data_IF_616771430780
#
_entry.id   IF_616771430780
#
_cell.length_a   1.000
_cell.length_b   1.000
_cell.length_c   1.000
_cell.angle_alpha   90.00
_cell.angle_beta   90.00
_cell.angle_gamma   90.00
#
_symmetry.space_group_name_H-M   'P 1'
#
loop_
_entity.id
_entity.type
_entity.pdbx_description
1 polymer ?
#
# COMPACT_ATOMS: atom_id res chain seq x y z
N UNK A 1 21.41 17.59 -7.40
CA UNK A 1 21.03 15.75 -7.57
C UNK A 1 20.03 16.14 -8.56
N UNK A 2 19.84 14.48 -9.91
CA UNK A 2 19.51 14.63 -11.23
C UNK A 2 18.30 14.51 -10.70
N UNK A 3 17.41 14.60 -11.63
CA UNK A 3 15.96 14.73 -11.25
C UNK A 3 15.87 12.71 -11.33
N UNK A 4 15.06 11.99 -10.35
CA UNK A 4 14.95 10.42 -10.37
C UNK A 4 13.46 10.21 -10.84
N UNK A 5 12.78 11.27 -11.79
CA UNK A 5 11.50 10.70 -12.33
C UNK A 5 10.69 11.26 -11.76
N UNK A 6 9.56 10.99 -11.96
CA UNK A 6 7.67 10.98 -11.33
C UNK A 6 8.00 9.67 -10.38
N UNK A 7 7.27 9.91 -9.30
CA UNK A 7 6.92 8.86 -8.20
C UNK A 7 5.09 8.93 -8.88
N UNK A 8 4.21 7.62 -8.64
CA UNK A 8 2.55 8.37 -8.45
C UNK A 8 2.16 7.50 -7.08
N UNK A 9 1.79 7.94 -6.27
CA UNK A 9 1.61 7.96 -4.89
C UNK A 9 -0.36 7.55 -4.77
N UNK A 10 -0.79 6.46 -4.66
CA UNK A 10 -2.01 6.70 -4.08
C UNK A 10 -2.21 6.24 -2.90
N UNK A 11 -3.62 7.05 -2.82
CA UNK A 11 -3.80 7.29 -0.90
C UNK A 11 -2.98 8.76 -0.58
N UNK A 12 -2.49 9.35 -1.07
CA UNK A 12 -1.76 10.50 -0.37
C UNK A 12 -2.31 11.30 0.25
N UNK A 13 -3.59 11.72 0.65
CA UNK A 13 -4.30 12.21 1.59
C UNK A 13 -3.81 12.24 2.73
N UNK A 14 -3.59 11.39 3.00
CA UNK A 14 -3.15 11.02 4.54
C UNK A 14 -2.38 9.57 4.84
N UNK A 15 -2.03 9.72 6.26
CA UNK A 15 -0.92 8.40 6.39
C UNK A 15 0.26 7.71 5.95
N UNK A 16 0.46 6.71 5.51
CA UNK A 16 1.56 6.52 4.83
C UNK A 16 1.56 7.14 3.18
N UNK A 17 0.74 7.33 2.50
CA UNK A 17 0.21 7.68 1.26
C UNK A 17 1.28 9.45 1.35
N UNK A 18 1.31 9.98 1.86
CA UNK A 18 1.06 11.40 2.71
C UNK A 18 2.69 11.22 2.74
N UNK A 19 2.91 10.44 3.81
CA UNK A 19 4.56 10.30 4.37
C UNK A 19 5.38 9.94 3.42
N UNK A 20 4.67 8.91 1.90
CA UNK A 20 5.73 8.71 1.05
C UNK A 20 5.42 9.78 0.13
N UNK A 21 4.92 10.43 -0.10
CA UNK A 21 4.79 12.29 -0.87
C UNK A 21 5.71 12.65 -0.41
N UNK A 22 6.01 13.07 0.64
CA UNK A 22 6.99 13.89 1.24
C UNK A 22 8.45 13.47 1.30
N UNK A 23 8.13 12.12 1.56
CA UNK A 23 10.00 11.53 1.47
C UNK A 23 10.28 11.20 0.13
N UNK A 24 9.56 10.95 -1.23
CA UNK A 24 9.79 10.83 -2.44
C UNK A 24 10.18 12.40 -2.78
N UNK A 25 9.53 13.69 -2.42
CA UNK A 25 9.93 14.35 -3.05
C UNK A 25 11.11 14.99 -2.09
N UNK A 26 11.19 14.93 -1.21
CA UNK A 26 12.33 14.87 -0.33
C UNK A 26 13.76 14.30 -1.07
N UNK A 27 13.59 13.11 -1.55
CA UNK A 27 14.55 12.87 -2.21
C UNK A 27 14.64 13.04 -3.98
N UNK A 28 13.66 14.09 -4.62
CA UNK A 28 13.66 14.59 -5.69
C UNK A 28 13.12 14.42 -6.81
N UNK A 29 12.09 13.45 -5.97
CA UNK A 29 10.81 12.98 -7.16
C UNK A 29 9.98 14.02 -7.53
N UNK A 30 9.35 14.58 -8.85
CA UNK A 30 8.36 14.70 -9.23
C UNK A 30 7.05 14.07 -8.75
N UNK A 31 6.12 14.29 -7.63
CA UNK A 31 5.16 13.37 -7.07
C UNK A 31 3.98 13.61 -7.41
N UNK A 32 2.81 12.79 -8.15
CA UNK A 32 1.76 12.28 -8.61
C UNK A 32 1.40 11.69 -7.27
N UNK A 33 0.21 12.90 -6.90
CA UNK A 33 -0.17 12.61 -5.45
C UNK A 33 -2.15 12.72 -5.47
N UNK A 34 -2.05 10.83 -6.05
CA UNK A 34 -3.66 10.67 -6.10
C UNK A 34 -4.57 10.36 -4.56
N UNK A 35 -5.41 11.29 -4.72
CA UNK A 35 -6.47 10.66 -3.39
C UNK A 35 -7.81 11.27 -3.77
N UNK A 36 -8.95 10.86 -3.14
CA UNK A 36 -10.18 11.63 -3.42
C UNK A 36 -10.74 13.11 -2.78
N UNK A 37 -9.86 13.50 -1.83
CA UNK A 37 -9.55 14.94 -1.15
C UNK A 37 -8.77 15.75 -1.16
N UNK A 38 -9.50 16.73 -2.58
CA UNK A 38 -9.07 17.70 -2.85
C UNK A 38 -8.03 18.77 -1.85
N UNK A 39 -8.89 19.24 -0.95
CA UNK A 39 -8.04 19.67 -0.13
C UNK A 39 -7.24 19.71 0.23
N UNK A 40 -7.03 18.00 1.14
CA UNK A 40 -5.55 17.62 1.29
C UNK A 40 -4.82 17.35 0.23
N UNK A 41 -4.84 16.91 -0.77
CA UNK A 41 -3.95 16.76 -1.63
C UNK A 41 -3.23 18.69 -1.82
N UNK A 42 -4.21 19.73 -2.25
CA UNK A 42 -3.20 20.66 -2.13
C UNK A 42 -2.79 21.31 -1.03
N UNK A 43 -3.48 20.99 -0.01
CA UNK A 43 -2.59 21.06 1.68
C UNK A 43 -1.03 20.56 1.50
N UNK A 44 -0.84 19.12 1.05
CA UNK A 44 0.41 18.22 0.66
C UNK A 44 0.93 19.09 -0.89
N UNK A 45 0.46 19.25 -1.38
CA UNK A 45 1.38 20.08 -2.20
C UNK A 45 2.47 21.51 -1.82
N UNK A 46 1.80 21.79 -0.88
CA UNK A 46 2.63 23.09 -0.47
C UNK A 46 3.60 22.85 0.63
N UNK A 47 3.67 21.35 1.42
CA UNK A 47 4.62 21.09 2.10
C UNK A 47 5.84 20.68 1.14
N UNK A 48 5.32 20.35 0.21
CA UNK A 48 6.71 19.90 -0.85
C UNK A 48 8.12 20.70 -0.42
N UNK A 49 9.08 19.17 -0.69
CA UNK A 49 10.47 20.13 -0.78
C UNK A 49 11.26 19.45 -1.57
N UNK A 50 12.06 19.85 -2.24
CA UNK A 50 13.06 19.15 -3.08
C UNK A 50 12.58 18.81 -4.47
N UNK A 51 11.72 17.85 -4.72
CA UNK A 51 10.81 18.02 -5.86
C UNK A 51 9.21 18.84 -5.46
N UNK A 52 8.68 18.52 -6.51
CA UNK A 52 6.97 18.93 -6.88
C UNK A 52 6.49 17.96 -6.02
N UNK A 53 5.03 18.24 -5.73
CA UNK A 53 3.91 17.43 -5.45
C UNK A 53 2.93 18.15 -6.34
N UNK A 54 1.70 17.28 -7.34
CA UNK A 54 1.18 17.55 -8.20
C UNK A 54 -0.13 16.75 -7.87
N UNK A 55 -1.27 17.79 -7.11
CA UNK A 55 -2.77 17.06 -7.00
C UNK A 55 -3.21 16.19 -8.21
N UNK A 56 -3.56 15.41 -7.85
CA UNK A 56 -4.98 14.41 -8.82
C UNK A 56 -6.02 13.74 -7.61
N UNK A 57 -7.24 14.65 -8.15
CA UNK A 57 -7.89 13.62 -7.49
C UNK A 57 -8.94 12.83 -8.54
N UNK A 58 -9.03 11.46 -7.58
CA UNK A 58 -9.22 10.33 -8.17
C UNK A 58 -9.92 9.32 -7.21
N UNK A 59 -10.90 8.82 -7.70
CA UNK A 59 -11.42 7.50 -7.01
C UNK A 59 -11.16 6.26 -7.36
N UNK A 60 -9.96 5.90 -7.07
CA UNK A 60 -9.38 4.25 -7.90
C UNK A 60 -10.69 3.03 -7.10
N UNK A 61 -11.64 3.15 -6.65
CA UNK A 61 -12.81 2.48 -6.52
C UNK A 61 -13.46 2.32 -7.92
N UNK A 62 -13.35 2.84 -8.95
CA UNK A 62 -14.12 3.43 -10.45
C UNK A 62 -13.10 3.23 -11.35
N UNK A 63 -13.34 2.58 -12.61
CA UNK A 63 -12.94 2.68 -13.77
C UNK A 63 -12.18 4.41 -14.21
N UNK A 64 -13.18 5.06 -14.39
CA UNK A 64 -12.95 6.41 -14.39
C UNK A 64 -11.83 7.03 -13.66
N UNK A 65 -11.75 6.62 -11.85
CA UNK A 65 -10.46 7.16 -11.50
C UNK A 65 -9.55 6.42 -11.93
N UNK A 66 -9.18 4.94 -12.32
CA UNK A 66 -7.86 4.37 -12.63
C UNK A 66 -7.73 5.11 -13.84
N UNK A 67 -8.14 5.30 -15.36
CA UNK A 67 -8.26 6.04 -16.14
C UNK A 67 -7.81 7.23 -16.26
N UNK A 68 -8.13 8.39 -15.37
CA UNK A 68 -7.75 9.68 -15.22
C UNK A 68 -5.90 9.42 -14.32
N UNK A 69 -6.06 8.32 -13.71
CA UNK A 69 -4.45 8.55 -13.06
C UNK A 69 -3.69 8.06 -14.64
N UNK A 70 -3.94 6.89 -15.17
CA UNK A 70 -3.44 6.44 -16.26
C UNK A 70 -3.33 7.23 -17.66
N UNK A 71 -4.01 8.04 -17.64
CA UNK A 71 -3.72 9.57 -18.94
C UNK A 71 -2.84 10.13 -18.63
N UNK A 72 -2.92 10.79 -16.79
CA UNK A 72 -2.15 11.78 -16.51
C UNK A 72 -0.73 11.36 -16.37
N UNK A 73 -0.64 10.02 -16.20
CA UNK A 73 0.33 9.14 -15.93
C UNK A 73 1.36 8.95 -17.39
N UNK A 74 0.83 9.18 -18.91
CA UNK A 74 1.18 8.58 -19.89
C UNK A 74 2.45 9.48 -20.10
N UNK A 75 1.98 10.63 -19.87
CA UNK A 75 3.23 11.59 -20.14
C UNK A 75 4.35 11.77 -19.29
N UNK A 76 4.36 11.34 -18.42
CA UNK A 76 5.33 11.29 -17.22
C UNK A 76 6.39 10.01 -17.51
N UNK A 77 7.99 10.15 -17.35
CA UNK A 77 8.96 9.77 -16.82
C UNK A 77 8.88 9.15 -15.44
N UNK A 78 8.41 8.46 -15.72
CA UNK A 78 7.72 7.13 -14.11
C UNK A 78 9.27 6.74 -13.68
N UNK A 79 9.75 6.85 -12.63
CA UNK A 79 10.61 6.21 -11.95
C UNK A 79 9.98 5.30 -10.82
N UNK A 80 9.14 5.35 -9.78
CA UNK A 80 8.28 4.65 -9.11
C UNK A 80 7.04 4.89 -9.00
N UNK A 81 6.29 3.58 -9.04
CA UNK A 81 4.64 3.16 -8.63
C UNK A 81 4.59 3.04 -7.09
N UNK A 82 3.87 4.26 -6.36
CA UNK A 82 3.12 3.55 -4.96
C UNK A 82 1.92 3.49 -4.98
N UNK A 83 1.13 1.75 -4.95
CA UNK A 83 0.32 1.41 -4.67
C UNK A 83 0.02 1.84 -2.91
N UNK A 84 -0.50 2.65 -2.60
CA UNK A 84 -0.71 2.61 -1.13
C UNK A 84 -2.42 2.90 -0.78
N UNK A 85 -3.27 3.24 -1.53
CA UNK A 85 -4.47 3.34 -1.77
C UNK A 85 -4.66 2.20 -1.14
N UNK A 86 -6.25 2.14 0.01
CA UNK A 86 -6.26 0.89 0.24
C UNK A 86 -7.56 1.19 1.22
N UNK A 87 -8.90 0.40 1.60
CA UNK A 87 -10.06 0.04 2.19
C UNK A 87 -9.74 -1.53 2.94
N UNK A 88 -10.16 -0.90 3.93
CA UNK A 88 -10.52 -1.94 5.04
C UNK A 88 -11.84 -2.02 5.58
N UNK A 89 -12.12 -2.95 5.93
CA UNK A 89 -13.97 -3.39 6.81
C UNK A 89 -13.54 -4.32 7.68
N UNK A 90 -14.08 -3.97 9.14
CA UNK A 90 -14.02 -4.52 10.22
C UNK A 90 -15.31 -4.80 10.79
N UNK A 91 -15.17 -6.78 11.05
CA UNK A 91 -16.98 -6.70 11.59
C UNK A 91 -16.95 -8.32 11.19
N UNK A 92 -18.61 -8.85 11.58
CA UNK A 92 -18.76 -9.96 11.04
C UNK A 92 -19.38 -9.77 9.60
N UNK A 93 -18.95 -10.69 9.05
CA UNK A 93 -19.21 -11.18 7.50
C UNK A 93 -20.14 -10.40 6.61
N UNK A 94 -21.40 -11.53 7.33
CA UNK A 94 -22.60 -11.39 7.57
C UNK A 94 -23.66 -9.67 7.74
N UNK A 95 -22.54 -9.30 8.69
CA UNK A 95 -23.14 -7.85 8.28
C UNK A 95 -22.80 -6.83 8.18
N UNK A 96 -21.32 -6.88 7.09
CA UNK A 96 -21.07 -5.99 6.72
C UNK A 96 -21.33 -5.25 5.10
N UNK A 97 -21.36 -4.08 4.81
CA UNK A 97 -22.20 -3.87 4.01
C UNK A 97 -21.52 -4.03 2.29
N UNK A 98 -22.53 -4.89 1.67
CA UNK A 98 -21.42 -5.37 0.13
C UNK A 98 -21.27 -4.61 -0.58
N UNK A 99 -21.61 -3.28 -0.81
CA UNK A 99 -20.74 -1.94 -1.38
C UNK A 99 -19.81 -1.88 -0.97
N UNK A 100 -19.41 -1.57 0.82
CA UNK A 100 -17.82 -1.45 0.90
C UNK A 100 -17.34 -2.26 0.48
N UNK A 101 -17.56 -3.37 0.78
CA UNK A 101 -17.08 -4.98 0.67
C UNK A 101 -16.52 -5.14 -1.10
N UNK A 102 -17.60 -4.60 -1.80
CA UNK A 102 -16.99 -4.47 -3.25
C UNK A 102 -16.29 -3.40 -3.82
N UNK A 103 -16.46 -2.23 -2.84
CA UNK A 103 -15.05 -1.23 -3.26
C UNK A 103 -13.47 -1.28 -2.43
N UNK A 104 -13.29 -2.15 -1.58
CA UNK A 104 -12.69 -2.60 -1.00
C UNK A 104 -11.50 -3.65 -1.70
N UNK A 105 -12.56 -4.66 -2.58
CA UNK A 105 -11.77 -4.96 -3.42
C UNK A 105 -11.00 -4.79 -4.66
N UNK A 106 -12.03 -3.60 -5.22
CA UNK A 106 -11.82 -2.59 -6.40
C UNK A 106 -10.53 -1.95 -6.24
N UNK A 107 -10.71 -1.43 -4.99
CA UNK A 107 -9.19 -0.62 -4.62
C UNK A 107 -8.17 -1.41 -4.25
N UNK A 108 -8.39 -2.41 -3.44
CA UNK A 108 -7.11 -2.92 -2.65
C UNK A 108 -6.49 -3.80 -4.15
N UNK A 109 -6.93 -4.43 -5.10
CA UNK A 109 -6.92 -5.56 -5.76
C UNK A 109 -6.88 -5.04 -7.15
N UNK A 110 -8.10 -4.46 -7.80
CA UNK A 110 -8.19 -4.46 -9.35
C UNK A 110 -7.55 -2.63 -9.11
N UNK A 111 -7.72 -1.93 -8.43
CA UNK A 111 -6.45 -0.82 -8.96
C UNK A 111 -5.02 -0.89 -9.14
N UNK A 112 -4.72 -1.82 -8.18
CA UNK A 112 -3.36 -2.55 -8.18
C UNK A 112 -2.52 -2.84 -9.17
N UNK A 113 -4.24 -3.56 -9.72
CA UNK A 113 -2.97 -4.71 -10.94
C UNK A 113 -3.60 -3.94 -11.86
N UNK A 114 -4.28 -3.04 -12.32
CA UNK A 114 -4.48 -2.18 -13.47
C UNK A 114 -3.59 -0.98 -13.63
N UNK A 115 -3.26 -0.34 -12.75
CA UNK A 115 -1.55 1.11 -12.64
C UNK A 115 -0.74 -0.05 -13.22
N UNK A 116 -0.49 -0.94 -12.14
CA UNK A 116 0.87 -1.66 -12.33
C UNK A 116 0.70 -2.19 -13.58
N UNK A 117 -0.28 -2.41 -14.03
CA UNK A 117 0.03 -3.29 -15.79
C UNK A 117 0.81 -2.42 -16.66
N UNK A 118 -0.04 -1.20 -16.41
CA UNK A 118 -0.49 -0.09 -17.25
C UNK A 118 1.51 0.69 -17.42
N UNK A 119 1.59 0.99 -16.25
CA UNK A 119 3.34 1.65 -16.02
C UNK A 119 4.59 1.06 -15.96
N UNK A 120 4.41 -0.24 -15.45
CA UNK A 120 5.16 -1.33 -15.51
C UNK A 120 6.26 -1.14 -17.22
N UNK A 121 5.42 -1.25 -18.18
CA UNK A 121 6.29 -1.74 -19.64
C UNK A 121 7.24 -0.80 -19.94
N UNK A 122 6.80 1.06 -20.02
CA UNK A 122 7.91 1.82 -20.06
C UNK A 122 8.63 1.84 -18.86
N UNK A 123 8.61 1.21 -17.83
CA UNK A 123 9.77 1.60 -16.71
C UNK A 123 10.84 -0.06 -17.42
N UNK A 124 10.66 -0.78 -17.68
CA UNK A 124 11.51 -2.35 -18.33
C UNK A 124 11.86 -1.51 -19.80
N UNK A 125 11.02 -0.95 -20.33
CA UNK A 125 11.70 -0.49 -21.99
C UNK A 125 13.08 0.75 -21.38
N UNK A 126 12.73 1.38 -20.38
CA UNK A 126 14.13 2.43 -20.10
C UNK A 126 15.18 1.50 -19.28
N UNK A 127 15.02 0.28 -18.74
CA UNK A 127 15.49 -0.56 -17.67
C UNK A 127 15.95 -0.33 -16.28
N UNK A 128 14.85 0.56 -16.11
CA UNK A 128 14.80 1.73 -14.75
C UNK A 128 13.44 1.66 -14.35
N UNK A 129 13.03 1.49 -13.28
CA UNK A 129 11.76 2.07 -12.22
C UNK A 129 11.61 0.79 -11.13
N UNK A 130 10.53 1.30 -10.11
CA UNK A 130 10.16 0.63 -9.27
C UNK A 130 8.75 0.47 -8.73
N UNK A 131 8.49 -0.04 -8.08
CA UNK A 131 6.76 -0.76 -7.62
C UNK A 131 7.17 -1.01 -5.80
N UNK A 132 6.61 0.14 -5.13
CA UNK A 132 6.13 -0.77 -3.79
C UNK A 132 4.59 -0.27 -3.92
N UNK A 133 3.77 -1.84 -3.34
CA UNK A 133 3.14 -2.32 -2.78
C UNK A 133 2.43 -2.46 -1.23
N UNK A 134 1.92 -1.43 -0.72
CA UNK A 134 1.63 -1.93 0.18
C UNK A 134 0.61 -2.87 0.33
N UNK A 135 1.33 -3.72 1.21
CA UNK A 135 0.38 -5.10 1.69
C UNK A 135 -0.13 -4.70 3.40
N UNK A 136 0.29 -5.98 3.78
CA UNK A 136 -0.52 -5.74 5.72
C UNK A 136 0.57 -6.89 6.45
N UNK A 137 0.68 -6.85 7.22
CA UNK A 137 1.04 -8.32 8.08
C UNK A 137 -0.01 -9.19 8.32
N UNK A 138 -1.22 -8.35 8.31
CA UNK A 138 -2.37 -9.38 8.56
C UNK A 138 -2.45 -10.17 6.77
N UNK A 139 -1.79 -9.78 5.92
CA UNK A 139 -1.19 -10.85 4.50
C UNK A 139 -0.98 -12.44 5.12
N UNK A 140 -0.41 -12.80 5.62
CA UNK A 140 0.50 -13.43 6.01
C UNK A 140 -0.42 -14.89 6.88
N UNK A 141 -1.85 -14.47 7.40
CA UNK A 141 -2.65 -15.34 7.77
C UNK A 141 -4.07 -15.38 7.73
N UNK A 142 -4.88 -16.03 7.56
CA UNK A 142 -6.73 -15.60 7.57
C UNK A 142 -6.86 -15.27 8.86
N UNK A 143 -7.43 -13.80 8.75
CA UNK A 143 -7.95 -13.08 9.56
C UNK A 143 -9.46 -12.98 9.97
N UNK A 144 -10.05 -13.31 10.34
CA UNK A 144 -11.38 -13.22 11.01
C UNK A 144 -12.02 -12.07 11.63
N UNK A 145 -12.83 -11.34 10.76
CA UNK A 145 -13.67 -9.75 11.28
C UNK A 145 -12.69 -8.91 10.28
N UNK A 146 -11.47 -9.69 9.67
CA UNK A 146 -10.95 -8.70 8.61
C UNK A 146 -10.91 -9.67 7.22
N UNK A 147 -11.69 -10.04 7.00
CA UNK A 147 -11.63 -11.69 5.85
C UNK A 147 -11.43 -11.04 4.68
N UNK A 148 -12.21 -9.79 4.12
CA UNK A 148 -11.93 -9.49 2.72
C UNK A 148 -10.73 -8.63 3.19
N UNK A 149 -10.47 -7.73 3.89
CA UNK A 149 -9.32 -6.98 3.85
C UNK A 149 -7.76 -8.08 3.86
N UNK A 150 -7.69 -8.80 4.96
CA UNK A 150 -6.70 -9.58 5.08
C UNK A 150 -6.25 -10.65 3.80
N UNK A 151 -7.72 -10.81 3.19
CA UNK A 151 -8.01 -11.86 1.59
C UNK A 151 -6.64 -10.69 0.50
N UNK A 152 -7.31 -9.48 0.80
CA UNK A 152 -7.31 -8.14 -0.73
C UNK A 152 -5.49 -7.96 -0.30
N UNK A 153 -4.93 -8.30 0.74
CA UNK A 153 -3.16 -7.65 1.26
C UNK A 153 -2.53 -9.12 1.06
N UNK A 154 -3.05 -10.21 1.09
CA UNK A 154 -2.83 -11.62 0.70
C UNK A 154 -2.02 -11.63 -0.80
N UNK A 155 -3.35 -11.13 -1.45
CA UNK A 155 -3.29 -11.51 -3.02
C UNK A 155 -2.37 -10.30 -3.21
N UNK A 156 -2.15 -8.96 -2.52
CA UNK A 156 -1.07 -7.71 -2.94
C UNK A 156 0.37 -8.49 -2.58
N UNK A 157 0.42 -9.27 -1.68
CA UNK A 157 1.57 -9.96 -0.86
C UNK A 157 2.37 -10.94 -1.99
N UNK A 158 1.40 -11.61 -2.56
CA UNK A 158 1.12 -13.10 -3.59
C UNK A 158 1.64 -12.39 -5.17
N UNK A 159 1.31 -11.49 -5.49
CA UNK A 159 1.46 -10.75 -6.63
C UNK A 159 2.75 -9.93 -6.89
N UNK A 160 3.10 -9.37 -5.71
CA UNK A 160 4.41 -8.87 -5.92
C UNK A 160 5.40 -9.13 -5.53
N UNK A 161 5.57 -11.06 -4.90
CA UNK A 161 6.62 -11.65 -4.52
C UNK A 161 6.74 -12.53 -6.39
N UNK A 162 5.56 -12.71 -7.34
CA UNK A 162 5.26 -13.48 -8.42
C UNK A 162 6.20 -12.43 -9.36
N UNK A 163 5.52 -11.06 -9.62
CA UNK A 163 6.12 -10.12 -10.06
C UNK A 163 7.30 -9.16 -10.42
N UNK A 164 8.10 -9.65 -9.08
CA UNK A 164 9.62 -9.26 -8.40
C UNK A 164 10.17 -10.22 -9.62
N UNK A 165 10.06 -11.64 -9.32
CA UNK A 165 10.53 -12.97 -9.93
C UNK A 165 10.49 -12.32 -11.86
N UNK A 166 9.41 -11.99 -12.35
CA UNK A 166 9.09 -12.03 -13.70
C UNK A 166 9.72 -10.33 -13.71
N UNK A 167 10.30 -9.85 -13.70
CA UNK A 167 10.75 -8.61 -13.35
C UNK A 167 12.61 -8.74 -13.54
N UNK A 168 13.10 -10.20 -13.10
CA UNK A 168 14.17 -10.07 -12.64
C UNK A 168 15.06 -9.59 -14.11
N UNK A 169 16.03 -8.78 -13.95
CA UNK A 169 17.10 -8.80 -14.86
C UNK A 169 16.69 -8.01 -15.88
N UNK A 170 15.34 -7.15 -15.74
CA UNK A 170 15.12 -6.40 -16.59
C UNK A 170 15.51 -4.42 -15.76
N UNK A 171 15.72 -4.46 -14.60
CA UNK A 171 16.25 -2.49 -13.99
C UNK A 171 14.92 -2.53 -13.57
N UNK A 172 14.07 -3.13 -13.06
CA UNK A 172 12.30 -3.05 -12.59
C UNK A 172 12.52 -3.40 -11.45
N UNK A 173 12.17 -2.96 -10.33
CA UNK A 173 12.52 -3.71 -9.00
C UNK A 173 11.06 -3.26 -8.43
N UNK A 174 10.52 -4.94 -7.61
CA UNK A 174 9.30 -4.57 -6.83
C UNK A 174 9.22 -5.01 -5.27
N UNK A 175 8.57 -4.44 -4.38
CA UNK A 175 8.48 -4.27 -3.16
C UNK A 175 7.58 -4.74 -2.25
N UNK A 176 6.97 -5.76 -1.82
CA UNK A 176 6.03 -5.46 -1.08
C UNK A 176 6.24 -5.40 0.42
N UNK A 177 5.33 -4.30 1.15
CA UNK A 177 5.22 -3.25 2.26
C UNK A 177 4.74 -4.22 3.38
N UNK A 178 5.08 -4.48 4.54
CA UNK A 178 3.43 -5.80 5.34
C UNK A 178 4.05 -4.77 6.79
N UNK A 179 3.42 -3.14 6.98
CA UNK A 179 3.50 -3.12 8.32
C UNK A 179 2.39 -3.93 9.25
N UNK A 180 2.72 -3.20 10.15
CA UNK A 180 1.84 -3.82 11.25
C UNK A 180 1.29 -2.54 11.75
N UNK A 181 -0.01 -2.63 12.79
CA UNK A 181 -0.53 -1.32 13.04
C UNK A 181 0.36 -0.05 13.17
N UNK A 182 -0.68 0.83 12.81
CA UNK A 182 -0.15 2.24 13.45
C UNK A 182 -1.51 3.21 13.41
N UNK A 183 -1.29 4.06 14.33
CA UNK A 183 -1.87 5.32 14.64
C UNK A 183 -2.22 6.43 13.32
N UNK A 184 -3.15 5.81 12.47
CA UNK A 184 -3.85 6.79 11.43
C UNK A 184 -5.45 6.59 11.42
N UNK A 185 -6.02 7.92 10.42
CA UNK A 185 -7.18 7.11 10.12
C UNK A 185 -7.64 6.42 9.63
N UNK A 186 -6.90 5.43 9.04
CA UNK A 186 -7.58 3.83 8.96
C UNK A 186 -8.00 3.37 9.80
N UNK A 187 -7.66 3.30 10.80
CA UNK A 187 -8.29 2.85 11.40
C UNK A 187 -9.64 2.64 12.01
N UNK A 188 -9.84 4.72 11.97
CA UNK A 188 -10.88 5.06 12.40
C UNK A 188 -11.87 4.88 11.34
N UNK A 189 -11.39 4.82 9.67
CA UNK A 189 -12.48 4.65 8.62
C UNK A 189 -12.96 2.81 8.51
N UNK A 190 -12.07 1.97 9.26
CA UNK A 190 -12.20 0.66 9.33
C UNK A 190 -13.10 0.09 10.40
N UNK A 191 -13.16 1.24 11.34
CA UNK A 191 -13.72 1.14 12.79
C UNK A 191 -13.03 0.01 13.97
N UNK A 192 -11.94 -0.27 13.77
CA UNK A 192 -10.83 -1.26 14.20
C UNK A 192 -10.27 -0.89 15.07
N UNK A 193 -10.28 -0.35 15.75
CA UNK A 193 -9.65 0.67 17.36
C UNK A 193 -9.31 -0.75 18.13
N UNK A 194 -10.36 -1.17 18.53
CA UNK A 194 -10.30 -2.16 19.81
C UNK A 194 -9.01 -3.49 19.35
N UNK A 195 -9.20 -4.10 18.77
CA UNK A 195 -8.28 -5.03 18.35
C UNK A 195 -7.50 -4.46 17.85
N UNK A 196 -6.76 -3.22 17.47
CA UNK A 196 -5.44 -2.54 17.07
C UNK A 196 -4.74 -2.49 18.41
N UNK A 197 -5.62 -1.60 19.20
CA UNK A 197 -4.97 -1.68 20.99
C UNK A 197 -4.53 -2.75 21.51
N UNK A 198 -4.17 -3.53 20.85
CA UNK A 198 -3.55 -4.74 21.96
C UNK A 198 -2.36 -5.21 21.22
N UNK A 199 -1.88 -4.56 20.06
CA UNK A 199 -0.37 -4.51 19.03
C UNK A 199 0.15 -3.41 19.60
N UNK A 200 1.65 -3.33 19.00
CA UNK A 200 2.56 -2.12 18.93
C UNK A 200 2.30 -1.32 18.12
N UNK A 201 1.74 0.11 17.73
CA UNK A 201 1.33 0.38 16.90
C UNK A 201 2.94 1.60 16.39
N UNK A 202 2.93 1.46 15.23
CA UNK A 202 4.25 2.07 14.29
C UNK A 202 3.86 3.40 14.08
N UNK A 203 5.11 4.05 14.20
CA UNK A 203 5.24 5.44 13.39
C UNK A 203 5.75 5.42 12.20
N UNK A 204 4.58 6.21 11.24
CA UNK A 204 3.97 6.46 9.60
C UNK A 204 5.52 6.64 9.10
N UNK A 205 6.06 8.06 9.66
CA UNK A 205 7.76 7.83 9.13
C UNK A 205 8.66 6.72 8.59
N UNK A 206 8.54 6.26 10.13
CA UNK A 206 9.47 5.21 10.41
C UNK A 206 9.07 4.48 9.10
N UNK A 207 7.95 4.32 8.82
CA UNK A 207 7.15 2.83 8.20
C UNK A 207 7.87 2.95 6.42
N UNK A 208 7.60 4.65 6.42
CA UNK A 208 7.75 4.66 4.98
C UNK A 208 9.56 4.92 4.55
N UNK A 209 10.51 5.06 5.36
CA UNK A 209 11.61 5.02 5.34
C UNK A 209 12.56 3.43 5.36
N UNK A 210 11.56 2.63 6.00
CA UNK A 210 12.09 1.18 6.09
C UNK A 210 11.87 1.02 4.82
N UNK A 211 10.47 1.16 4.13
CA UNK A 211 9.60 1.29 3.02
C UNK A 211 10.84 1.04 1.56
N UNK A 212 11.24 2.39 1.90
CA UNK A 212 12.45 2.83 0.67
C UNK A 212 13.51 2.46 1.08
N UNK A 213 14.13 2.15 2.43
CA UNK A 213 15.68 1.37 1.92
C UNK A 213 15.30 -0.19 1.60
N UNK A 214 14.10 -0.40 2.12
CA UNK A 214 13.83 -2.16 1.49
C UNK A 214 14.15 -2.29 0.32
N UNK A 215 13.13 -1.11 -0.60
CA UNK A 215 13.16 -1.23 -1.84
C UNK A 215 14.35 -0.84 -2.69
N UNK A 216 14.93 0.53 -2.22
CA UNK A 216 16.35 0.75 -2.51
C UNK A 216 17.38 -0.59 -2.78
N UNK A 217 17.50 -1.46 -1.66
CA UNK A 217 18.35 -2.32 -1.21
C UNK A 217 17.86 -3.81 -2.16
N UNK A 218 16.51 -3.55 -2.76
CA UNK A 218 16.33 -4.74 -3.73
C UNK A 218 15.46 -5.86 -2.99
N UNK A 219 14.53 -5.37 -1.91
CA UNK A 219 14.54 -6.83 -1.01
C UNK A 219 12.75 -6.56 -1.29
N UNK A 220 12.58 -8.03 -2.02
CA UNK A 220 11.22 -8.29 -2.46
C UNK A 220 9.71 -8.14 -1.26
N UNK A 221 10.12 -8.46 -0.18
CA UNK A 221 9.42 -8.21 0.85
C UNK A 221 9.74 -8.09 2.40
N UNK A 222 9.29 -7.13 2.65
CA UNK A 222 9.71 -6.29 3.81
C UNK A 222 8.36 -6.18 5.25
N UNK A 223 8.48 -7.01 6.10
CA UNK A 223 7.67 -6.73 7.13
C UNK A 223 8.25 -5.90 8.43
N UNK A 224 7.31 -4.92 8.53
CA UNK A 224 8.02 -3.89 9.30
C UNK A 224 7.46 -3.21 10.79
N UNK A 225 8.77 -3.85 11.40
CA UNK A 225 8.48 -3.88 12.72
C UNK A 225 9.31 -5.51 13.61
N UNK A 226 9.60 -5.10 14.34
CA UNK A 226 10.20 -6.55 14.66
C UNK A 226 9.48 -7.26 15.29
N UNK A 227 8.26 -7.02 16.19
CA UNK A 227 7.28 -7.74 16.84
C UNK A 227 6.34 -8.65 15.90
N UNK A 228 6.22 -8.01 14.99
CA UNK A 228 5.27 -8.23 13.34
C UNK A 228 5.94 -9.60 12.54
N UNK A 229 7.66 -8.80 12.68
CA UNK A 229 8.38 -9.85 11.66
C UNK A 229 8.44 -11.15 12.91
N UNK A 230 8.92 -11.46 13.91
CA UNK A 230 8.89 -12.15 14.78
C UNK A 230 7.32 -12.97 14.58
N UNK A 231 5.96 -12.88 14.60
CA UNK A 231 4.89 -13.07 14.86
C UNK A 231 4.65 -13.75 13.04
N UNK A 232 5.33 -13.22 12.43
CA UNK A 232 5.03 -13.57 10.66
C UNK A 232 6.26 -14.68 10.61
N UNK A 233 7.08 -14.77 10.81
CA UNK A 233 7.92 -15.78 10.79
C UNK A 233 7.22 -17.15 11.92
N UNK A 234 7.01 -17.10 12.85
CA UNK A 234 6.24 -18.13 13.72
C UNK A 234 5.48 -18.71 13.23
N UNK A 235 4.63 -17.71 12.74
CA UNK A 235 3.30 -18.22 12.15
C UNK A 235 3.10 -19.33 10.36
N UNK A 236 4.26 -18.82 10.34
CA UNK A 236 4.33 -20.22 9.43
C UNK A 236 4.90 -21.85 9.58
N UNK A 237 5.26 -21.80 10.76
CA UNK A 237 5.08 -22.62 11.24
C UNK A 237 3.74 -23.48 12.31
N UNK A 238 2.93 -22.77 12.06
CA UNK A 238 1.98 -22.82 12.78
C UNK A 238 0.78 -23.65 12.06
N UNK A 239 0.24 -24.57 12.72
CA UNK A 239 -0.89 -25.03 12.11
C UNK A 239 -2.14 -23.92 11.75
N UNK A 240 -2.57 -24.45 10.18
CA UNK A 240 -3.29 -22.52 9.76
C UNK A 240 -5.37 -23.35 11.00
N UNK A 241 -5.21 -24.52 11.11
CA UNK A 241 -6.16 -24.11 11.94
C UNK A 241 -6.37 -23.48 13.53
N UNK A 242 -5.36 -23.35 14.14
CA UNK A 242 -4.58 -23.33 15.43
C UNK A 242 -4.66 -21.46 15.08
N UNK A 243 -3.84 -21.35 14.07
CA UNK A 243 -3.44 -19.56 13.90
C UNK A 243 -5.04 -18.84 13.56
N UNK A 244 -5.78 -19.27 12.63
CA UNK A 244 -7.00 -18.95 12.52
C UNK A 244 -8.01 -19.26 13.73
N UNK A 245 -7.96 -19.66 14.77
CA UNK A 245 -8.61 -19.54 16.02
C UNK A 245 -8.31 -18.64 16.82
N UNK A 246 -6.55 -18.80 16.77
CA UNK A 246 -6.26 -17.76 17.70
C UNK A 246 -6.54 -16.21 17.44
N UNK A 247 -6.61 -15.71 16.13
CA UNK A 247 -6.82 -14.35 14.94
C UNK A 247 -7.96 -14.14 15.58
N UNK A 248 -9.23 -15.30 15.42
CA UNK A 248 -10.52 -14.94 15.87
C UNK A 248 -10.84 -14.60 17.59
N UNK A 249 -10.03 -15.08 17.85
CA UNK A 249 -9.82 -14.50 19.71
C UNK A 249 -9.21 -13.09 19.59
N UNK A 250 -8.71 -12.99 18.88
CA UNK A 250 -7.62 -11.58 18.85
C UNK A 250 -8.29 -10.05 18.28
N UNK A 251 -8.94 -10.62 17.34
CA UNK A 251 -9.89 -9.65 16.80
C UNK A 251 -11.19 -9.76 16.53
N UNK A 252 -11.67 -10.30 17.69
CA UNK A 252 -13.44 -10.40 18.20
C UNK A 252 -13.63 -8.95 18.57
N UNK A 253 -14.80 -8.25 17.88
CA UNK A 253 -15.18 -7.17 18.51
C UNK A 253 -15.96 -7.62 19.70
N UNK A 254 -15.84 -6.44 20.38
CA UNK A 254 -16.47 -6.44 22.04
C UNK A 254 -17.68 -6.79 21.99
#
# INVERSE_FOLDING_TARGET
MGNLGWAVVTGASSGLGREFSLALAERGHDVLAVARRADRLQALAGEARGGTIEPLVADLSTDAGIDAVLERAAGLELGLLVNNAGLATYGAFASLSPERERDLVRLNVEAVVALTRVLIPGMVERGRGGVINVASQLAFQPTPYFATYAASKAFVLSFSEALAEELRGTGVRVTAVAPGFMSTEFSDVAGSHEPERRFPHLDPHRVVEAALRAHDGGRTVRVIGPVYGFLTFAGRFAPRAGLRRMMARAMRPG
#
